data_IF_016001759968
#
_entry.id   IF_016001759968
#
_cell.length_a   1.000
_cell.length_b   1.000
_cell.length_c   1.000
_cell.angle_alpha   90.00
_cell.angle_beta   90.00
_cell.angle_gamma   90.00
#
_symmetry.space_group_name_H-M   'P 1'
#
loop_
_entity.id
_entity.type
_entity.pdbx_description
1 polymer ?
#
# COMPACT_ATOMS: atom_id res chain seq x y z
N UNK A 1 19.42 -28.20 29.59
CA UNK A 1 20.08 -28.68 29.23
C UNK A 1 19.03 -29.91 28.48
N UNK A 2 18.13 -30.79 29.37
CA UNK A 2 17.56 -31.93 29.20
C UNK A 2 16.07 -31.16 28.40
N UNK A 3 15.70 -30.09 28.27
CA UNK A 3 14.63 -29.27 27.55
C UNK A 3 14.85 -29.53 25.98
N UNK A 4 15.97 -28.63 25.92
CA UNK A 4 17.17 -28.52 24.30
C UNK A 4 17.03 -29.54 23.76
N UNK A 5 17.39 -30.96 24.62
CA UNK A 5 17.91 -32.54 24.15
C UNK A 5 16.36 -32.95 23.41
N UNK A 6 15.28 -32.84 24.35
CA UNK A 6 14.08 -33.18 23.89
C UNK A 6 13.33 -32.69 23.13
N UNK A 7 13.45 -31.59 22.93
CA UNK A 7 13.40 -30.58 21.68
C UNK A 7 13.69 -31.00 20.49
N UNK A 8 15.07 -31.25 20.53
CA UNK A 8 15.36 -31.64 19.56
C UNK A 8 15.28 -33.53 18.52
N UNK A 9 15.35 -33.69 20.03
CA UNK A 9 14.31 -35.19 19.80
C UNK A 9 13.04 -34.93 18.67
N UNK A 10 12.38 -34.31 19.06
CA UNK A 10 11.20 -33.62 18.59
C UNK A 10 11.08 -33.33 17.24
N UNK A 11 12.26 -32.87 16.67
CA UNK A 11 12.14 -32.07 15.25
C UNK A 11 12.07 -33.37 14.15
N UNK A 12 11.31 -33.22 13.20
CA UNK A 12 10.87 -33.97 12.33
C UNK A 12 11.58 -33.86 11.61
N UNK A 13 11.85 -34.98 11.03
CA UNK A 13 13.15 -34.92 9.74
C UNK A 13 12.72 -34.17 8.01
N UNK A 14 11.66 -33.95 8.47
CA UNK A 14 11.04 -32.85 7.44
C UNK A 14 11.25 -31.13 7.45
N UNK A 15 12.18 -30.87 6.81
CA UNK A 15 12.16 -29.18 7.19
C UNK A 15 11.04 -28.62 6.78
N UNK A 16 10.14 -28.00 7.59
CA UNK A 16 9.39 -26.70 7.32
C UNK A 16 9.14 -26.22 6.33
N UNK A 17 8.04 -26.44 5.57
CA UNK A 17 7.64 -25.50 4.74
C UNK A 17 7.29 -23.93 4.86
N UNK A 18 7.82 -23.03 4.37
CA UNK A 18 7.88 -21.76 4.90
C UNK A 18 6.35 -21.25 5.03
N UNK A 19 5.78 -21.14 5.80
CA UNK A 19 4.28 -20.22 5.64
C UNK A 19 4.23 -19.29 4.48
N UNK A 20 5.06 -18.52 4.76
CA UNK A 20 5.05 -17.57 3.52
C UNK A 20 5.83 -17.82 2.17
N UNK A 21 5.05 -18.47 1.14
CA UNK A 21 6.04 -18.84 -0.41
C UNK A 21 5.60 -17.52 -1.43
N UNK A 22 5.51 -16.42 -0.95
CA UNK A 22 5.53 -15.41 -2.29
C UNK A 22 6.71 -15.06 -2.73
N UNK A 23 6.74 -14.86 -4.27
CA UNK A 23 7.84 -14.37 -5.15
C UNK A 23 7.59 -13.08 -5.79
N UNK A 24 7.92 -11.95 -5.20
CA UNK A 24 7.34 -10.94 -5.61
C UNK A 24 7.82 -10.66 -7.57
N UNK A 25 8.50 -11.29 -8.16
CA UNK A 25 8.49 -11.59 -9.66
C UNK A 25 7.15 -11.77 -9.95
N UNK A 26 6.43 -13.25 -9.76
CA UNK A 26 5.38 -13.66 -9.99
C UNK A 26 3.83 -13.67 -9.48
N UNK A 27 4.24 -12.89 -7.72
CA UNK A 27 2.81 -12.62 -7.16
C UNK A 27 1.84 -11.66 -8.03
N UNK A 28 0.99 -12.22 -7.96
CA UNK A 28 -0.52 -11.77 -8.53
C UNK A 28 -1.28 -10.57 -7.54
N UNK A 29 -1.21 -9.56 -7.52
CA UNK A 29 -1.86 -8.54 -6.31
C UNK A 29 -3.60 -8.93 -6.19
N UNK A 30 -4.24 -9.58 -4.92
CA UNK A 30 -5.18 -10.13 -4.66
C UNK A 30 -5.70 -8.80 -3.68
N UNK A 31 -7.60 -8.79 -3.55
CA UNK A 31 -8.54 -8.55 -2.90
C UNK A 31 -8.89 -9.77 -1.98
N UNK A 32 -8.75 -9.42 -0.95
CA UNK A 32 -9.38 -10.65 0.24
C UNK A 32 -10.61 -11.02 -0.31
N UNK A 33 -11.00 -12.25 0.20
CA UNK A 33 -11.99 -12.67 -0.46
C UNK A 33 -13.03 -12.34 0.56
N UNK A 34 -12.71 -11.94 1.81
CA UNK A 34 -13.48 -11.73 2.82
C UNK A 34 -12.80 -11.28 3.99
N UNK A 35 -13.57 -9.73 4.32
CA UNK A 35 -12.99 -9.11 5.05
C UNK A 35 -11.31 -8.23 5.16
N UNK A 36 -10.75 -8.15 5.87
CA UNK A 36 -9.15 -7.61 5.70
C UNK A 36 -8.20 -8.46 6.26
N UNK A 37 -6.90 -8.97 5.45
CA UNK A 37 -5.96 -9.19 6.07
C UNK A 37 -4.37 -8.54 5.66
N UNK A 38 -3.72 -8.41 6.27
CA UNK A 38 -2.65 -7.35 6.15
C UNK A 38 -1.40 -8.16 4.89
N UNK A 39 -1.63 -6.79 4.61
CA UNK A 39 0.05 -7.87 2.82
C UNK A 39 0.95 -8.01 3.34
N UNK A 40 1.60 -8.91 3.49
CA UNK A 40 2.87 -9.61 3.59
C UNK A 40 4.36 -8.18 3.14
N UNK A 41 4.82 -8.23 4.06
CA UNK A 41 6.45 -7.90 3.75
C UNK A 41 7.29 -8.86 3.09
N UNK A 42 8.17 -8.13 2.43
CA UNK A 42 8.90 -8.93 1.38
C UNK A 42 9.36 -10.33 2.02
N UNK A 43 9.67 -11.60 1.99
CA UNK A 43 10.27 -12.55 2.79
C UNK A 43 11.93 -12.63 2.14
N UNK A 44 12.77 -12.15 2.92
CA UNK A 44 14.49 -12.45 2.73
C UNK A 44 14.70 -13.48 2.67
N UNK A 45 14.37 -14.75 3.21
CA UNK A 45 14.18 -15.77 3.27
C UNK A 45 14.68 -16.54 1.64
N UNK A 46 13.79 -16.01 0.75
CA UNK A 46 13.46 -16.81 -0.70
C UNK A 46 14.72 -16.07 -1.58
N UNK A 47 15.41 -16.33 -1.96
CA UNK A 47 16.40 -16.28 -2.77
C UNK A 47 16.12 -15.03 -4.48
N UNK A 48 14.75 -15.63 -4.47
CA UNK A 48 13.74 -14.97 -6.06
C UNK A 48 13.66 -13.13 -5.14
N UNK A 49 13.16 -13.03 -3.88
CA UNK A 49 12.59 -12.09 -3.10
C UNK A 49 14.19 -11.15 -2.93
N UNK A 50 15.25 -11.55 -2.40
CA UNK A 50 16.17 -10.81 -2.60
C UNK A 50 17.03 -10.27 -4.11
N UNK A 51 17.04 -11.36 -4.95
CA UNK A 51 16.99 -10.83 -6.21
C UNK A 51 16.77 -9.23 -6.70
N UNK A 52 15.36 -9.78 -6.57
CA UNK A 52 14.40 -8.79 -6.92
C UNK A 52 14.40 -7.39 -5.76
N UNK A 53 14.88 -7.65 -4.61
CA UNK A 53 15.21 -6.12 -3.91
C UNK A 53 16.44 -5.87 -4.21
N UNK A 54 17.54 -6.69 -4.49
CA UNK A 54 18.63 -6.06 -4.83
C UNK A 54 18.66 -5.39 -6.34
N UNK A 55 17.68 -5.87 -7.02
CA UNK A 55 17.10 -5.16 -8.26
C UNK A 55 16.74 -3.47 -8.25
N UNK A 56 16.02 -3.20 -7.37
CA UNK A 56 15.59 -1.99 -6.65
C UNK A 56 16.61 -1.05 -6.10
N UNK A 57 16.95 -2.08 -4.92
CA UNK A 57 18.18 -0.80 -3.93
C UNK A 57 19.25 -0.20 -5.30
N UNK A 58 19.27 -1.26 -6.37
CA UNK A 58 20.81 -0.71 -7.45
C UNK A 58 19.96 0.58 -8.31
N UNK A 59 18.39 0.40 -8.30
CA UNK A 59 17.90 1.35 -9.40
C UNK A 59 18.06 2.75 -9.04
N UNK A 60 17.20 2.79 -7.45
CA UNK A 60 17.06 3.64 -6.62
C UNK A 60 18.09 4.66 -6.51
N UNK A 61 19.41 4.67 -6.36
CA UNK A 61 20.39 5.44 -6.56
C UNK A 61 20.50 6.51 -7.63
N UNK A 62 19.85 6.13 -8.78
CA UNK A 62 19.31 7.35 -9.89
C UNK A 62 18.67 7.28 -10.31
N UNK A 63 17.28 6.80 -9.58
CA UNK A 63 15.60 6.92 -9.84
C UNK A 63 15.24 8.59 -10.21
N UNK A 64 14.93 8.25 -11.14
CA UNK A 64 13.29 9.29 -11.63
C UNK A 64 12.30 8.87 -11.72
N UNK A 65 11.94 8.07 -11.11
CA UNK A 65 10.39 7.91 -11.54
C UNK A 65 9.82 8.41 -10.50
N UNK A 66 7.83 9.02 -11.16
CA UNK A 66 7.64 10.17 -10.76
C UNK A 66 8.11 11.84 -10.71
N UNK A 67 9.56 12.07 -10.91
CA UNK A 67 9.84 13.21 -10.89
C UNK A 67 9.39 14.31 -12.44
N UNK A 68 9.20 13.52 -13.35
CA UNK A 68 8.33 14.09 -14.59
C UNK A 68 7.22 14.52 -13.84
N UNK A 69 5.99 13.73 -13.57
CA UNK A 69 5.03 13.39 -13.27
C UNK A 69 4.27 14.61 -12.11
N UNK A 70 5.23 15.19 -10.84
CA UNK A 70 5.51 16.09 -10.12
C UNK A 70 6.00 17.68 -10.78
N UNK A 71 7.00 17.80 -11.39
CA UNK A 71 6.70 18.91 -12.38
C UNK A 71 5.89 19.18 -13.36
N UNK A 72 5.22 17.96 -14.06
CA UNK A 72 4.50 19.10 -14.31
C UNK A 72 3.43 19.27 -13.32
N UNK A 73 3.33 18.93 -12.84
CA UNK A 73 1.92 19.34 -11.37
C UNK A 73 2.20 20.23 -10.72
N UNK A 74 3.43 21.13 -10.57
CA UNK A 74 3.81 22.12 -9.46
C UNK A 74 2.87 22.90 -9.51
N UNK A 75 2.37 23.79 -8.51
CA UNK A 75 1.80 24.78 -7.98
C UNK A 75 2.53 25.79 -7.68
N UNK A 76 2.75 26.84 -8.62
CA UNK A 76 3.89 27.87 -8.79
C UNK A 76 2.71 29.25 -8.11
N UNK A 77 1.68 29.58 -8.28
CA UNK A 77 1.41 30.85 -8.04
C UNK A 77 0.11 30.71 -7.53
N UNK A 78 -0.52 31.88 -6.43
CA UNK A 78 -2.04 31.41 -5.58
C UNK A 78 -3.15 31.66 -6.87
N UNK A 79 -2.96 31.85 -7.94
CA UNK A 79 -4.26 31.32 -8.31
C UNK A 79 -4.32 29.94 -9.40
N UNK A 80 -3.06 29.18 -9.09
CA UNK A 80 -3.19 27.93 -9.67
C UNK A 80 -3.60 27.35 -8.49
N UNK A 81 -3.32 27.30 -7.49
CA UNK A 81 -4.00 27.02 -5.74
C UNK A 81 -5.21 27.32 -5.78
N UNK A 82 -5.75 28.38 -6.11
CA UNK A 82 -7.68 28.99 -5.90
C UNK A 82 -8.00 27.77 -7.05
N UNK A 83 -7.54 27.84 -7.99
CA UNK A 83 -8.61 26.84 -9.06
C UNK A 83 -8.00 25.49 -8.72
N UNK A 84 -7.33 24.86 -8.14
CA UNK A 84 -6.88 23.48 -7.81
C UNK A 84 -7.41 23.32 -6.44
N UNK A 85 -8.00 24.04 -5.77
CA UNK A 85 -9.07 23.87 -3.97
C UNK A 85 -10.95 23.72 -4.93
N UNK A 86 -11.26 25.05 -6.25
CA UNK A 86 -12.09 24.87 -6.73
C UNK A 86 -12.63 23.82 -7.81
N UNK A 87 -11.56 23.24 -8.16
CA UNK A 87 -11.55 21.99 -8.92
C UNK A 87 -12.34 20.69 -8.03
N UNK A 88 -11.16 20.48 -7.15
CA UNK A 88 -11.25 19.44 -5.89
C UNK A 88 -13.06 19.63 -5.13
N UNK A 89 -13.12 21.26 -4.95
CA UNK A 89 -14.19 21.31 -4.30
C UNK A 89 -15.64 20.61 -4.75
N UNK A 90 -15.72 20.84 -6.30
CA UNK A 90 -16.67 20.78 -7.14
C UNK A 90 -16.76 19.57 -7.40
N UNK A 91 -15.52 18.64 -7.95
CA UNK A 91 -15.58 17.29 -7.41
C UNK A 91 -15.74 16.88 -6.45
N UNK A 92 -15.65 17.22 -4.91
CA UNK A 92 -15.78 16.90 -4.03
C UNK A 92 -17.41 16.52 -3.60
N UNK A 93 -18.09 17.62 -3.94
CA UNK A 93 -19.60 17.40 -4.20
C UNK A 93 -20.39 16.24 -4.67
N UNK A 94 -19.67 15.81 -6.07
CA UNK A 94 -20.39 14.70 -6.53
C UNK A 94 -19.57 13.35 -5.91
N UNK A 95 -18.39 13.46 -5.91
CA UNK A 95 -17.73 12.16 -4.84
C UNK A 95 -19.12 11.65 -3.74
N UNK A 96 -18.96 12.69 -2.93
CA UNK A 96 -19.57 12.72 -1.20
C UNK A 96 -21.37 12.11 -2.28
N UNK A 97 -21.54 12.11 -2.84
CA UNK A 97 -23.17 11.38 -2.98
C UNK A 97 -22.79 10.15 -3.92
N UNK A 98 -21.55 9.41 -4.63
CA UNK A 98 -21.39 8.04 -4.46
C UNK A 98 -21.82 7.02 -3.21
N UNK A 99 -22.49 6.30 -3.96
CA UNK A 99 -22.62 5.24 -3.15
C UNK A 99 -21.42 4.90 -2.08
N UNK A 100 -21.28 4.10 -0.71
CA UNK A 100 -20.48 4.32 0.31
C UNK A 100 -19.24 2.71 -0.69
N UNK A 101 -20.51 1.38 -1.14
CA UNK A 101 -19.70 0.53 -1.75
C UNK A 101 -19.18 0.75 -2.77
N UNK A 102 -19.33 1.31 -3.59
CA UNK A 102 -18.46 2.02 -5.16
C UNK A 102 -17.42 3.29 -4.60
N UNK A 103 -17.59 3.49 -3.39
CA UNK A 103 -15.78 3.93 -2.80
C UNK A 103 -15.01 3.10 -1.75
N UNK A 104 -15.98 2.08 -1.35
CA UNK A 104 -14.85 1.54 -1.14
C UNK A 104 -14.43 0.23 -2.13
N UNK A 105 -14.72 0.01 -3.13
CA UNK A 105 -14.23 -0.80 -4.21
C UNK A 105 -13.34 -0.30 -5.09
N UNK A 106 -13.33 1.22 -4.92
CA UNK A 106 -12.02 1.93 -5.92
C UNK A 106 -10.80 2.41 -4.92
N UNK A 107 -10.87 2.12 -2.95
CA UNK A 107 -10.37 2.19 -2.29
C UNK A 107 -9.23 0.35 -2.75
N UNK A 108 -10.32 -0.87 -2.38
CA UNK A 108 -9.89 -1.58 -2.63
C UNK A 108 -8.88 -2.02 -4.29
N UNK A 109 -9.48 -1.38 -5.51
CA UNK A 109 -8.51 -1.10 -6.62
C UNK A 109 -7.22 -0.12 -6.27
N UNK A 110 -7.34 0.74 -5.61
CA UNK A 110 -6.20 1.22 -5.08
C UNK A 110 -4.94 0.31 -4.47
N UNK A 111 -5.32 -0.67 -3.72
CA UNK A 111 -4.09 -1.77 -3.03
C UNK A 111 -4.01 -2.66 -3.75
N UNK A 112 -4.96 -3.05 -4.67
CA UNK A 112 -4.42 -3.86 -6.15
C UNK A 112 -3.36 -3.25 -6.48
N UNK A 113 -3.13 -1.98 -6.55
CA UNK A 113 -2.75 -0.99 -7.85
C UNK A 113 -1.46 -0.86 -7.26
N UNK A 114 -1.29 -0.61 -5.94
CA UNK A 114 0.14 -0.78 -4.77
C UNK A 114 0.86 -1.84 -5.00
N UNK A 115 0.06 -2.75 -4.97
CA UNK A 115 0.90 -3.73 -4.41
C UNK A 115 1.25 -4.41 -5.74
N UNK A 116 0.71 -4.19 -7.03
CA UNK A 116 1.29 -4.47 -8.07
C UNK A 116 2.66 -3.24 -8.83
N UNK A 117 2.51 -2.09 -8.14
CA UNK A 117 3.48 -0.94 -8.50
C UNK A 117 4.62 -1.16 -7.07
N UNK A 118 4.65 -2.12 -6.47
CA UNK A 118 5.17 -1.92 -4.92
C UNK A 118 6.77 -1.97 -4.97
N UNK A 119 6.97 -2.41 -6.03
CA UNK A 119 8.86 -1.87 -6.63
C UNK A 119 8.95 -0.47 -7.09
N UNK A 120 8.14 -0.47 -7.93
CA UNK A 120 8.40 0.91 -8.32
C UNK A 120 8.37 2.27 -7.09
N UNK A 121 6.85 1.80 -6.12
CA UNK A 121 6.69 2.78 -5.04
C UNK A 121 8.01 2.66 -3.73
N UNK A 122 8.31 1.58 -3.87
CA UNK A 122 9.97 1.66 -2.84
C UNK A 122 10.86 2.17 -3.36
N UNK A 123 11.29 1.91 -4.22
CA UNK A 123 12.37 2.62 -5.87
C UNK A 123 12.15 4.37 -4.98
N UNK A 124 11.07 4.66 -5.54
CA UNK A 124 10.95 6.37 -5.04
C UNK A 124 11.40 6.83 -3.92
N UNK A 125 10.59 5.95 -2.89
CA UNK A 125 10.81 6.05 -1.16
C UNK A 125 12.32 5.92 -0.91
N UNK A 126 12.82 5.10 -1.05
CA UNK A 126 14.51 4.80 -1.36
C UNK A 126 15.23 6.47 -2.12
N UNK A 127 14.72 6.46 -3.04
CA UNK A 127 15.70 7.58 -3.73
C UNK A 127 15.44 9.10 -3.24
N UNK A 128 13.98 9.14 -2.77
CA UNK A 128 13.59 10.52 -1.79
C UNK A 128 14.16 10.95 -0.79
N UNK A 129 13.84 10.05 0.18
CA UNK A 129 14.17 9.91 1.51
C UNK A 129 15.24 9.39 2.05
N UNK A 130 16.07 8.10 1.35
CA UNK A 130 17.17 8.02 1.66
C UNK A 130 16.85 6.49 2.54
N UNK A 131 15.59 6.18 2.63
CA UNK A 131 14.84 4.58 3.51
C UNK A 131 15.84 3.23 3.20
N UNK A 132 16.34 2.81 4.24
CA UNK A 132 16.47 1.31 3.72
C UNK A 132 15.13 0.74 2.91
N UNK A 133 15.89 -0.70 2.08
CA UNK A 133 14.77 -1.15 1.39
C UNK A 133 13.63 -1.70 2.58
N UNK A 134 14.00 -2.24 3.57
CA UNK A 134 13.40 -3.01 4.29
C UNK A 134 11.83 -2.34 4.88
N UNK A 135 12.75 -0.72 5.20
CA UNK A 135 11.74 0.00 5.91
C UNK A 135 10.62 0.91 4.50
N UNK A 136 11.20 0.70 3.50
CA UNK A 136 10.35 1.10 2.38
C UNK A 136 9.35 0.50 2.21
N UNK A 137 9.93 -0.65 1.90
CA UNK A 137 9.00 -2.47 1.45
C UNK A 137 7.41 -2.17 2.69
N UNK A 138 8.10 -2.13 4.18
CA UNK A 138 7.12 -1.87 5.36
C UNK A 138 5.67 -1.04 5.21
N UNK A 139 6.33 -0.09 4.90
CA UNK A 139 5.39 0.97 4.61
C UNK A 139 4.62 0.97 3.05
N UNK A 140 5.05 0.47 2.30
CA UNK A 140 4.02 0.45 1.25
C UNK A 140 3.25 -1.02 1.48
N UNK A 141 3.40 -2.04 2.47
CA UNK A 141 2.83 -2.83 2.87
C UNK A 141 1.50 -2.61 3.67
N UNK A 142 1.75 -1.25 4.84
CA UNK A 142 1.07 -0.15 5.11
C UNK A 142 0.47 0.25 4.37
N UNK A 143 0.34 0.93 3.71
CA UNK A 143 -0.41 1.83 2.32
C UNK A 143 -1.14 0.73 1.73
N UNK A 144 -0.78 -0.25 1.44
CA UNK A 144 -1.95 -1.60 1.18
C UNK A 144 -2.99 -1.62 1.91
N UNK A 145 -2.23 -1.70 3.29
CA UNK A 145 -3.15 -2.11 4.23
C UNK A 145 -4.26 -1.33 4.45
N UNK A 146 -4.39 -0.10 4.69
CA UNK A 146 -4.91 1.21 4.86
C UNK A 146 -5.88 1.37 3.65
N UNK A 147 -5.10 1.14 2.27
CA UNK A 147 -6.58 1.10 1.38
C UNK A 147 -7.41 -0.13 1.29
N UNK A 148 -6.92 -1.17 1.83
CA UNK A 148 -8.20 -2.40 2.17
C UNK A 148 -8.85 -2.21 3.12
N UNK A 149 -8.37 -1.39 4.31
CA UNK A 149 -9.08 -1.30 5.87
C UNK A 149 -10.13 -0.56 5.51
N UNK A 150 -9.51 0.55 5.37
CA UNK A 150 -10.30 1.59 5.17
C UNK A 150 -11.75 1.64 3.93
N UNK A 151 -11.54 1.02 3.02
CA UNK A 151 -12.44 0.36 2.24
C UNK A 151 -13.70 -0.23 2.97
N UNK A 152 -13.17 -1.55 3.51
CA UNK A 152 -14.35 -2.50 4.50
C UNK A 152 -14.66 -1.20 5.64
N UNK A 153 -14.13 -0.44 6.12
CA UNK A 153 -14.63 0.30 7.31
C UNK A 153 -15.66 1.73 6.24
N UNK A 154 -15.19 2.08 5.49
CA UNK A 154 -16.56 2.49 4.59
C UNK A 154 -17.53 1.88 4.04
N UNK A 155 -17.57 0.74 4.01
CA UNK A 155 -18.88 0.13 3.74
C UNK A 155 -19.56 -0.22 5.27
N UNK A 156 -19.01 -0.19 6.91
CA UNK A 156 -19.44 -0.16 7.74
C UNK A 156 -19.95 1.32 7.90
N UNK A 157 -19.59 1.99 8.26
CA UNK A 157 -19.83 3.58 7.95
C UNK A 157 -21.52 4.16 7.32
N UNK A 158 -21.44 3.07 6.23
CA UNK A 158 -23.43 3.20 5.86
C UNK A 158 -24.31 2.50 6.64
N UNK A 159 -23.87 1.63 7.39
CA UNK A 159 -24.39 0.55 8.10
C UNK A 159 -24.67 0.67 9.33
N UNK A 160 -24.57 1.98 10.03
CA UNK A 160 -24.77 2.58 11.30
C UNK A 160 -26.07 3.04 11.29
N UNK A 161 -26.87 2.70 12.38
CA UNK A 161 -28.66 3.18 12.53
C UNK A 161 -28.42 4.36 13.23
N UNK A 162 -29.34 5.02 12.45
CA UNK A 162 -29.23 6.59 13.67
C UNK A 162 -28.24 7.69 13.33
N UNK A 163 -27.42 7.44 12.42
CA UNK A 163 -26.48 8.52 12.20
C UNK A 163 -26.24 8.40 10.20
N UNK A 164 -26.10 9.28 9.74
CA UNK A 164 -25.35 9.75 8.57
C UNK A 164 -24.24 10.80 8.46
N UNK A 165 -23.53 9.66 7.79
CA UNK A 165 -21.83 10.15 7.49
C UNK A 165 -21.81 11.67 6.66
N UNK A 166 -21.90 12.39 6.58
CA UNK A 166 -21.55 13.59 5.62
C UNK A 166 -20.08 13.57 5.42
N UNK A 167 -19.75 13.29 4.06
CA UNK A 167 -18.19 13.80 3.46
C UNK A 167 -17.75 14.96 3.63
N UNK A 168 -16.69 15.19 3.97
CA UNK A 168 -15.65 16.31 3.47
C UNK A 168 -16.04 16.94 1.97
N UNK A 169 -15.91 17.74 2.03
CA UNK A 169 -15.49 18.41 0.33
C UNK A 169 -14.14 18.48 -0.39
N UNK A 170 -13.08 18.96 0.60
CA UNK A 170 -11.93 18.78 0.29
C UNK A 170 -11.60 18.92 2.11
N UNK A 171 -10.45 17.82 1.54
CA UNK A 171 -9.19 17.52 2.75
C UNK A 171 -7.68 17.87 2.19
N UNK A 172 -7.08 18.63 3.07
CA UNK A 172 -5.85 18.89 3.03
C UNK A 172 -4.70 17.91 3.42
N UNK A 173 -4.45 17.42 2.69
CA UNK A 173 -3.12 16.01 3.50
C UNK A 173 -1.47 16.59 3.35
N UNK A 174 -1.19 17.10 4.71
CA UNK A 174 0.23 17.18 4.95
C UNK A 174 1.31 16.74 5.45
N UNK A 175 1.89 15.26 4.46
CA UNK A 175 2.81 14.38 4.85
C UNK A 175 3.86 14.72 5.71
#
# INVERSE_FOLDING_TARGET
KNRFVASMAMLDDQVPIPNRLQDRRNDSAVIPASGFENAPDTDPALAGNRIWAYDIIKRSSSSRLGKIEIEQQFIETESQLNDAISIAELAGVQWGKRDPYERAALLHQIGVLFERKRGDLIEVAMAETGKAFDQADAEVSEAIDFAHYYAEQAKKLAEIDGAVAKPRRVTLVTP
#
